data_IF_492065527479
#
_entry.id   IF_492065527479
#
_cell.length_a   1.000
_cell.length_b   1.000
_cell.length_c   1.000
_cell.angle_alpha   90.00
_cell.angle_beta   90.00
_cell.angle_gamma   90.00
#
_symmetry.space_group_name_H-M   'P 1'
#
loop_
_entity.id
_entity.type
_entity.pdbx_description
1 polymer ?
#
# COMPACT_ATOMS: atom_id res chain seq x y z
N UNK A 1 -23.90 55.70 44.76
CA UNK A 1 -24.13 55.30 43.27
C UNK A 1 -22.97 54.86 42.64
N UNK A 2 -21.95 54.93 43.00
CA UNK A 2 -20.47 54.60 41.62
C UNK A 2 -20.70 52.72 41.69
N UNK A 3 -20.61 52.37 42.89
CA UNK A 3 -20.03 50.88 43.24
C UNK A 3 -21.61 49.89 42.33
N UNK A 4 -22.58 50.28 42.58
CA UNK A 4 -23.59 49.16 41.38
C UNK A 4 -23.47 49.42 39.51
N UNK A 5 -22.61 50.42 39.46
CA UNK A 5 -22.56 50.27 37.91
C UNK A 5 -21.35 49.44 37.56
N UNK A 6 -20.26 49.01 38.92
CA UNK A 6 -19.28 48.51 38.78
C UNK A 6 -19.39 46.85 38.78
N UNK A 7 -20.62 46.83 39.35
CA UNK A 7 -21.10 45.30 39.62
C UNK A 7 -21.93 44.93 38.61
N UNK A 8 -22.62 45.31 37.78
CA UNK A 8 -23.27 45.31 36.61
C UNK A 8 -22.50 45.32 35.30
N UNK A 9 -21.52 45.75 35.23
CA UNK A 9 -20.71 45.90 33.99
C UNK A 9 -20.22 44.61 34.13
N UNK A 10 -19.66 43.96 35.35
CA UNK A 10 -18.83 42.77 35.63
C UNK A 10 -19.64 41.50 35.69
N UNK A 11 -20.91 41.89 35.52
CA UNK A 11 -21.99 41.09 35.36
C UNK A 11 -22.44 40.50 33.97
N UNK A 12 -22.09 41.97 33.24
CA UNK A 12 -22.73 41.90 31.44
C UNK A 12 -21.74 41.17 30.95
N UNK A 13 -20.07 41.38 31.29
CA UNK A 13 -18.84 40.53 30.85
C UNK A 13 -18.89 39.00 31.48
N UNK A 14 -19.13 38.76 32.55
CA UNK A 14 -19.47 37.29 32.93
C UNK A 14 -20.27 36.50 31.98
N UNK A 15 -21.67 36.96 31.13
CA UNK A 15 -22.90 36.62 30.53
C UNK A 15 -22.18 36.78 29.26
N UNK A 16 -21.39 37.27 28.84
CA UNK A 16 -20.63 37.63 27.05
C UNK A 16 -19.66 36.45 27.25
N UNK A 17 -18.96 35.97 28.26
CA UNK A 17 -18.16 34.67 28.08
C UNK A 17 -18.74 33.62 28.12
N UNK A 18 -19.98 33.05 28.16
CA UNK A 18 -20.89 31.92 27.78
C UNK A 18 -21.47 31.87 26.53
N UNK A 19 -21.36 32.30 25.54
CA UNK A 19 -21.72 32.64 24.08
C UNK A 19 -20.28 31.98 23.17
N UNK A 20 -19.42 32.14 23.65
CA UNK A 20 -18.44 31.34 22.57
C UNK A 20 -18.26 29.60 23.48
N UNK A 21 -19.75 29.08 22.94
CA UNK A 21 -19.77 27.04 22.91
C UNK A 21 -19.28 27.29 21.71
N UNK A 22 -17.58 26.70 21.83
CA UNK A 22 -17.00 26.25 20.56
C UNK A 22 -17.90 25.08 19.98
N UNK A 23 -19.10 25.20 19.37
CA UNK A 23 -19.46 24.41 18.32
C UNK A 23 -18.21 24.38 17.07
N UNK A 24 -17.88 23.54 17.31
CA UNK A 24 -17.08 22.65 16.23
C UNK A 24 -17.60 22.06 15.55
N UNK A 25 -17.65 22.10 14.32
CA UNK A 25 -18.64 22.13 13.92
C UNK A 25 -17.97 20.42 12.67
N UNK A 26 -18.21 19.59 13.32
CA UNK A 26 -17.95 18.04 12.98
C UNK A 26 -18.30 17.84 11.71
N UNK A 27 -17.38 18.54 10.83
CA UNK A 27 -17.47 18.65 9.60
C UNK A 27 -18.23 16.85 9.06
N UNK A 28 -19.69 16.76 8.61
CA UNK A 28 -20.26 15.75 7.88
C UNK A 28 -19.55 14.88 7.87
N UNK A 29 -19.28 13.89 7.68
CA UNK A 29 -18.65 13.08 6.75
C UNK A 29 -19.43 11.78 6.79
N UNK A 30 -19.25 11.05 5.78
CA UNK A 30 -20.09 10.03 5.01
C UNK A 30 -18.91 8.43 5.10
N UNK A 31 -19.36 7.63 5.63
CA UNK A 31 -18.38 6.13 5.35
C UNK A 31 -19.39 5.29 4.56
N UNK A 32 -18.28 5.60 3.52
CA UNK A 32 -18.92 4.31 2.06
C UNK A 32 -18.11 3.02 2.35
N UNK A 33 -19.08 1.61 2.31
CA UNK A 33 -18.63 0.63 2.06
C UNK A 33 -18.98 -0.63 0.71
N UNK A 34 -18.98 -1.46 0.69
CA UNK A 34 -18.70 -2.69 -0.61
C UNK A 34 -17.76 -3.52 -0.40
N UNK A 35 -18.43 -4.40 -1.72
CA UNK A 35 -17.67 -5.69 -1.68
C UNK A 35 -17.53 -5.21 -3.25
N UNK A 36 -16.29 -5.63 -3.95
CA UNK A 36 -16.18 -5.65 -5.53
C UNK A 36 -15.36 -7.19 -5.67
N UNK A 37 -16.46 -7.65 -7.01
CA UNK A 37 -16.44 -8.88 -7.68
C UNK A 37 -16.03 -8.67 -8.73
N UNK A 38 -15.68 -10.00 -9.27
CA UNK A 38 -15.67 -10.29 -11.29
C UNK A 38 -17.12 -10.53 -11.35
N UNK A 39 -17.72 -9.67 -12.42
CA UNK A 39 -19.07 -10.02 -12.76
C UNK A 39 -19.16 -11.90 -13.33
N UNK A 40 -18.04 -12.05 -13.95
CA UNK A 40 -17.74 -13.46 -14.44
C UNK A 40 -17.87 -14.87 -13.71
N UNK A 41 -16.09 -14.07 -12.75
CA UNK A 41 -15.88 -15.57 -11.57
C UNK A 41 -16.60 -15.20 -10.13
N UNK A 42 -17.51 -14.24 -10.33
CA UNK A 42 -17.51 -13.97 -8.65
C UNK A 42 -16.71 -13.81 -7.90
N UNK A 43 -15.76 -13.78 -7.99
CA UNK A 43 -14.37 -13.98 -7.49
C UNK A 43 -13.98 -13.14 -7.14
N UNK A 44 -13.81 -12.55 -5.57
CA UNK A 44 -13.59 -10.91 -5.30
C UNK A 44 -12.12 -10.58 -5.84
N UNK A 45 -12.33 -8.71 -6.20
CA UNK A 45 -11.16 -8.64 -6.68
C UNK A 45 -10.38 -7.60 -5.74
N UNK A 46 -9.36 -8.24 -5.33
CA UNK A 46 -8.14 -7.46 -4.63
C UNK A 46 -7.55 -6.52 -4.64
N UNK A 47 -7.06 -5.56 -4.23
CA UNK A 47 -6.22 -4.32 -4.54
C UNK A 47 -6.76 -3.42 -5.95
N UNK A 48 -8.39 -3.67 -6.05
CA UNK A 48 -8.75 -2.52 -6.78
C UNK A 48 -9.56 -1.01 -6.35
N UNK A 49 -8.63 -0.57 -7.15
CA UNK A 49 -8.67 0.84 -6.64
C UNK A 49 -9.79 1.71 -6.64
N UNK A 50 -10.15 2.56 -5.47
CA UNK A 50 -11.24 2.83 -4.91
C UNK A 50 -11.26 4.58 -5.21
N UNK A 51 -11.82 5.32 -6.00
CA UNK A 51 -11.64 6.51 -6.07
C UNK A 51 -12.68 7.80 -5.89
N UNK A 52 -12.82 9.04 -5.04
CA UNK A 52 -13.94 10.15 -5.38
C UNK A 52 -13.51 10.48 -6.50
N UNK A 53 -13.89 10.68 -7.76
CA UNK A 53 -14.21 11.65 -8.77
C UNK A 53 -14.04 12.78 -8.86
N UNK A 54 -12.43 13.20 -9.30
CA UNK A 54 -11.81 14.60 -9.13
C UNK A 54 -11.79 15.24 -7.58
N UNK A 55 -11.16 14.10 -7.04
CA UNK A 55 -10.61 14.21 -5.24
C UNK A 55 -9.60 13.43 -5.39
N UNK A 56 -8.90 13.86 -4.32
CA UNK A 56 -7.52 12.83 -4.09
C UNK A 56 -8.04 12.06 -2.96
N UNK A 57 -9.31 11.38 -2.80
CA UNK A 57 -9.88 10.77 -1.91
C UNK A 57 -9.83 9.28 -2.75
N UNK A 58 -8.97 8.33 -2.00
CA UNK A 58 -8.64 6.99 -2.12
C UNK A 58 -8.70 6.83 -1.13
N UNK A 59 -9.01 4.77 -1.43
CA UNK A 59 -8.41 3.16 -1.21
C UNK A 59 -8.57 2.55 -1.69
N UNK A 60 -8.75 1.17 -1.21
CA UNK A 60 -8.34 -0.29 -2.17
C UNK A 60 -9.13 -1.00 -1.28
N UNK A 61 -9.39 -2.05 -2.49
CA UNK A 61 -9.85 -3.64 -1.68
C UNK A 61 -9.05 -4.46 -1.01
N UNK A 62 -9.62 -5.06 0.06
CA UNK A 62 -9.00 -5.92 0.96
C UNK A 62 -8.41 -7.32 -0.18
N UNK A 63 -8.35 -8.29 0.55
CA UNK A 63 -8.13 -10.13 0.03
C UNK A 63 -9.56 -10.47 -0.25
N UNK A 64 -10.78 -9.76 0.63
CA UNK A 64 -12.26 -10.77 0.44
C UNK A 64 -12.85 -9.62 -0.55
N UNK A 65 -12.36 -8.46 -1.06
CA UNK A 65 -12.99 -7.90 -2.59
C UNK A 65 -13.20 -6.37 -1.36
N UNK A 66 -13.50 -6.12 -0.06
CA UNK A 66 -13.89 -5.27 0.67
C UNK A 66 -13.14 -4.18 0.49
N UNK A 67 -14.17 -2.88 0.73
CA UNK A 67 -13.39 -1.72 0.70
C UNK A 67 -14.37 -0.79 1.71
N UNK A 68 -13.59 0.00 2.78
CA UNK A 68 -13.97 1.11 3.48
C UNK A 68 -13.60 2.83 3.02
N UNK A 69 -14.48 3.65 2.56
CA UNK A 69 -13.98 5.08 2.53
C UNK A 69 -14.43 5.91 3.06
N UNK A 70 -14.13 6.91 3.90
CA UNK A 70 -14.66 7.76 4.98
C UNK A 70 -14.48 9.23 3.66
N UNK A 71 -15.61 10.25 3.15
CA UNK A 71 -15.81 10.90 2.22
C UNK A 71 -16.00 12.43 3.02
N UNK A 72 -15.92 13.38 2.79
CA UNK A 72 -16.60 15.17 3.33
C UNK A 72 -18.19 14.99 2.65
N UNK A 73 -18.96 15.38 3.51
CA UNK A 73 -20.38 15.70 3.10
C UNK A 73 -20.20 16.40 1.37
N UNK A 74 -19.10 17.27 1.49
CA UNK A 74 -19.14 18.06 -0.16
C UNK A 74 -19.38 16.56 -1.03
N UNK A 75 -18.77 15.84 -1.07
CA UNK A 75 -18.61 14.91 -1.82
C UNK A 75 -19.86 13.94 -2.31
N UNK A 76 -20.83 14.34 -1.37
CA UNK A 76 -22.04 13.35 -2.14
C UNK A 76 -22.52 13.23 -3.32
N UNK A 77 -22.30 14.21 -3.87
CA UNK A 77 -23.16 14.30 -5.44
C UNK A 77 -22.07 14.20 -6.06
N UNK A 78 -20.75 13.70 -5.67
CA UNK A 78 -19.44 13.26 -6.67
C UNK A 78 -19.94 11.60 -6.84
N UNK A 79 -18.93 10.83 -7.48
CA UNK A 79 -19.21 9.77 -8.27
C UNK A 79 -17.90 8.85 -7.56
N UNK A 80 -17.79 7.53 -6.87
CA UNK A 80 -16.96 6.71 -6.70
C UNK A 80 -16.79 5.89 -8.21
N UNK A 81 -15.25 6.17 -8.35
CA UNK A 81 -14.75 5.31 -9.56
C UNK A 81 -13.92 4.21 -8.72
N UNK A 82 -14.20 3.23 -9.51
CA UNK A 82 -14.03 1.65 -9.55
C UNK A 82 -13.00 1.13 -10.23
N UNK A 83 -11.70 0.53 -10.14
CA UNK A 83 -11.17 0.36 -11.45
C UNK A 83 -10.04 -0.74 -10.98
N UNK A 84 -10.02 -1.59 -11.82
CA UNK A 84 -9.47 -3.14 -11.44
C UNK A 84 -8.75 -3.30 -12.66
N UNK A 85 -7.79 -4.03 -13.04
CA UNK A 85 -6.65 -4.32 -14.65
C UNK A 85 -7.90 -5.96 -14.67
N UNK A 86 -8.09 -5.22 -16.39
CA UNK A 86 -8.73 -6.08 -16.91
C UNK A 86 -10.05 -6.38 -16.93
N UNK A 87 -10.54 -4.84 -16.20
CA UNK A 87 -12.36 -4.63 -16.16
C UNK A 87 -12.50 -3.59 -16.15
N UNK A 88 -13.93 -3.06 -16.85
CA UNK A 88 -14.40 -1.81 -16.99
C UNK A 88 -14.36 -1.16 -15.89
N UNK A 89 -13.86 0.45 -15.76
CA UNK A 89 -14.42 1.26 -14.96
C UNK A 89 -15.62 1.14 -14.37
N UNK A 90 -16.13 1.25 -13.47
CA UNK A 90 -17.66 1.51 -12.60
C UNK A 90 -17.55 2.96 -11.91
N UNK A 91 -18.27 3.84 -12.39
CA UNK A 91 -19.17 4.66 -11.66
C UNK A 91 -19.90 4.56 -10.98
N UNK A 92 -20.22 5.03 -9.41
CA UNK A 92 -21.25 4.78 -8.71
C UNK A 92 -21.32 5.96 -8.32
N UNK A 93 -22.97 6.68 -8.02
CA UNK A 93 -22.93 7.69 -7.82
C UNK A 93 -22.88 7.67 -6.31
N UNK A 94 -21.69 8.49 -4.86
CA UNK A 94 -21.35 8.39 -3.94
C UNK A 94 -22.67 8.29 -2.93
N UNK A 95 -23.73 9.41 -3.24
CA UNK A 95 -24.76 9.33 -3.26
C UNK A 95 -25.47 7.55 -2.42
N UNK A 96 -25.76 6.93 -3.46
CA UNK A 96 -26.37 5.62 -3.90
C UNK A 96 -25.78 4.28 -2.54
N UNK A 97 -24.19 4.85 -2.29
CA UNK A 97 -23.74 4.08 -1.04
C UNK A 97 -23.68 4.56 0.39
N UNK A 98 -24.53 6.07 0.26
CA UNK A 98 -24.62 6.12 1.85
C UNK A 98 -25.39 5.38 2.41
N UNK A 99 -25.45 5.65 3.59
CA UNK A 99 -25.79 4.38 4.83
C UNK A 99 -26.40 3.14 4.10
N UNK A 100 -25.84 2.08 3.75
CA UNK A 100 -25.50 1.19 2.44
C UNK A 100 -24.58 -0.04 2.87
N UNK A 101 -24.63 -0.66 4.14
CA UNK A 101 -23.32 -1.25 4.33
C UNK A 101 -22.99 -2.29 3.32
N UNK A 102 -23.46 -2.95 2.83
CA UNK A 102 -23.86 -4.63 2.15
C UNK A 102 -23.71 -4.47 0.51
N UNK A 103 -23.11 -3.11 -0.44
CA UNK A 103 -23.10 -3.43 -1.58
C UNK A 103 -22.53 -4.11 -2.38
N UNK A 104 -22.86 -5.27 -3.03
CA UNK A 104 -22.11 -6.34 -3.96
C UNK A 104 -22.05 -5.11 -5.32
N UNK A 105 -20.43 -4.82 -5.52
CA UNK A 105 -20.33 -3.98 -6.80
C UNK A 105 -19.45 -4.95 -7.57
N UNK A 106 -20.35 -5.30 -9.02
CA UNK A 106 -19.48 -6.06 -9.72
C UNK A 106 -18.86 -5.14 -11.26
N UNK A 107 -17.74 -5.88 -11.09
CA UNK A 107 -17.26 -5.25 -12.37
C UNK A 107 -17.12 -6.21 -13.86
N UNK A 108 -17.63 -5.60 -14.66
CA UNK A 108 -17.57 -6.52 -16.18
C UNK A 108 -16.53 -6.64 -16.69
N UNK A 109 -15.65 -7.90 -17.11
CA UNK A 109 -14.55 -7.61 -18.03
C UNK A 109 -14.36 -7.15 -19.19
N UNK A 110 -12.99 -5.94 -18.98
CA UNK A 110 -12.95 -5.67 -20.51
C UNK A 110 -12.41 -5.99 -21.43
N UNK A 111 -13.12 -6.34 -22.62
CA UNK A 111 -12.41 -6.54 -23.87
C UNK A 111 -11.61 -5.80 -24.76
N UNK A 112 -10.15 -5.69 -25.17
CA UNK A 112 -9.80 -4.88 -25.71
C UNK A 112 -10.29 -4.80 -27.53
N UNK A 113 -10.81 -4.21 -28.01
CA UNK A 113 -10.81 -4.63 -29.33
C UNK A 113 -9.77 -3.95 -30.26
N UNK A 114 -8.84 -4.52 -30.81
CA UNK A 114 -7.69 -4.30 -31.59
C UNK A 114 -7.77 -4.24 -32.89
N UNK A 115 -6.96 -2.91 -32.85
CA UNK A 115 -6.56 -2.12 -34.24
C UNK A 115 -5.67 -3.07 -35.43
N UNK A 116 -5.74 -2.90 -36.25
CA UNK A 116 -5.36 -3.50 -37.43
C UNK A 116 -3.45 -3.58 -37.47
N UNK A 117 -2.89 -2.90 -36.84
CA UNK A 117 -1.52 -2.46 -36.90
C UNK A 117 -0.49 -2.69 -35.64
N UNK A 118 -1.02 -2.67 -34.17
CA UNK A 118 -0.76 -3.51 -33.00
C UNK A 118 -0.14 -4.59 -33.06
N UNK A 119 1.44 -4.51 -32.39
CA UNK A 119 2.29 -5.59 -31.94
C UNK A 119 1.62 -6.20 -31.45
N UNK A 120 0.82 -7.26 -31.02
CA UNK A 120 0.35 -7.92 -29.63
C UNK A 120 1.40 -9.17 -29.32
N UNK A 121 2.20 -9.41 -29.69
CA UNK A 121 3.31 -10.42 -29.28
C UNK A 121 4.89 -9.96 -29.82
N UNK A 122 5.77 -10.33 -29.25
CA UNK A 122 7.40 -9.73 -29.50
C UNK A 122 8.13 -9.56 -28.11
N UNK A 123 9.24 -9.07 -29.21
CA UNK A 123 10.45 -8.56 -28.10
C UNK A 123 9.98 -7.15 -27.72
N UNK A 124 9.81 -7.27 -26.64
CA UNK A 124 9.72 -5.88 -25.80
C UNK A 124 10.72 -4.86 -25.21
N UNK A 125 11.99 -5.24 -25.84
CA UNK A 125 13.02 -4.93 -25.52
C UNK A 125 12.89 -3.21 -25.53
N UNK A 126 12.78 -2.75 -26.89
CA UNK A 126 13.00 -1.67 -26.72
C UNK A 126 11.47 -0.38 -26.24
N UNK A 127 10.38 -1.24 -26.08
CA UNK A 127 9.17 -0.72 -25.37
C UNK A 127 9.82 -0.30 -23.97
N UNK A 128 10.40 -1.24 -23.06
CA UNK A 128 11.03 -0.93 -21.45
C UNK A 128 11.81 0.10 -22.10
N UNK A 129 13.03 -0.20 -22.79
CA UNK A 129 14.11 0.91 -22.94
C UNK A 129 13.12 2.76 -23.20
N UNK A 130 12.08 2.49 -23.81
CA UNK A 130 11.73 4.09 -23.81
C UNK A 130 10.85 4.03 -23.46
N UNK A 131 9.74 3.37 -22.38
CA UNK A 131 9.33 3.45 -21.17
C UNK A 131 10.09 4.28 -19.77
N UNK A 132 11.38 3.55 -19.90
CA UNK A 132 12.51 3.87 -18.76
C UNK A 132 12.54 5.30 -19.40
N UNK A 133 13.07 5.66 -20.54
CA UNK A 133 13.70 6.82 -20.71
C UNK A 133 12.33 8.02 -20.97
N UNK A 134 11.02 7.40 -20.79
CA UNK A 134 9.87 8.28 -21.00
C UNK A 134 9.78 9.05 -19.42
N UNK A 135 10.00 8.23 -18.46
CA UNK A 135 9.69 8.69 -16.83
C UNK A 135 9.79 10.43 -16.74
N UNK A 136 10.49 10.91 -16.99
CA UNK A 136 10.49 12.39 -16.82
C UNK A 136 9.61 13.54 -17.06
N UNK A 137 8.55 12.54 -18.45
CA UNK A 137 7.69 13.04 -19.00
C UNK A 137 6.37 12.54 -18.72
N UNK A 138 6.11 11.42 -18.32
CA UNK A 138 5.32 10.75 -17.63
C UNK A 138 5.20 10.81 -16.59
N UNK A 139 5.57 11.01 -15.62
CA UNK A 139 5.53 10.88 -13.94
C UNK A 139 5.71 12.96 -13.20
N UNK A 140 5.45 13.29 -12.01
CA UNK A 140 5.12 14.08 -11.47
C UNK A 140 6.85 14.87 -11.24
N UNK A 141 6.97 16.01 -11.85
CA UNK A 141 8.90 16.79 -11.61
C UNK A 141 8.47 17.52 -10.98
N UNK A 142 7.54 17.70 -10.28
CA UNK A 142 7.29 18.34 -8.54
C UNK A 142 7.05 17.57 -7.74
N UNK A 143 7.71 17.91 -6.19
CA UNK A 143 7.54 17.38 -5.52
C UNK A 143 6.22 17.78 -4.73
N UNK A 144 5.41 16.67 -3.98
CA UNK A 144 4.29 16.77 -3.58
C UNK A 144 4.07 15.88 -2.06
N UNK A 145 3.01 16.13 -1.28
CA UNK A 145 2.91 15.27 -0.18
C UNK A 145 1.90 13.92 -0.27
N UNK A 146 1.38 13.47 0.09
CA UNK A 146 0.91 12.28 0.27
C UNK A 146 0.33 11.39 1.67
N UNK A 147 -0.98 10.80 1.69
CA UNK A 147 -0.98 10.42 2.66
C UNK A 147 -1.11 9.41 2.34
N UNK A 148 -0.99 8.47 3.35
CA UNK A 148 -0.38 6.63 3.04
C UNK A 148 -1.21 5.90 4.10
N UNK A 149 -1.61 4.86 4.14
CA UNK A 149 -2.03 3.55 5.01
C UNK A 149 -1.01 2.69 4.98
N UNK A 150 -0.49 2.15 5.77
CA UNK A 150 0.56 1.09 5.55
C UNK A 150 0.15 0.02 6.46
N UNK A 151 0.50 -1.27 6.14
CA UNK A 151 0.22 -2.51 6.99
C UNK A 151 1.20 -3.19 6.77
N UNK A 152 2.08 -3.67 7.99
CA UNK A 152 3.10 -4.79 8.26
C UNK A 152 2.43 -6.30 9.07
N UNK A 153 2.83 -7.31 8.42
CA UNK A 153 2.32 -8.16 9.54
C UNK A 153 4.24 -9.68 9.58
N UNK A 154 3.91 -10.63 10.55
CA UNK A 154 4.64 -11.16 10.32
C UNK A 154 3.80 -12.53 10.78
N UNK A 155 3.54 -13.39 9.76
CA UNK A 155 3.19 -14.65 9.84
C UNK A 155 4.34 -16.11 10.23
N UNK A 156 3.86 -16.65 11.28
CA UNK A 156 4.45 -17.70 11.94
C UNK A 156 3.52 -18.96 11.60
N UNK A 157 3.65 -19.94 10.15
CA UNK A 157 3.07 -20.71 9.43
C UNK A 157 1.52 -19.87 8.89
N UNK A 158 0.45 -20.09 9.53
CA UNK A 158 -0.77 -19.43 9.34
C UNK A 158 -1.13 -18.94 10.32
N UNK A 159 -0.24 -18.02 11.18
CA UNK A 159 -0.55 -17.71 12.65
C UNK A 159 -0.12 -16.14 12.34
N UNK A 160 -0.85 -15.00 12.48
CA UNK A 160 -0.24 -13.53 12.30
C UNK A 160 0.46 -13.78 13.83
N UNK A 161 1.33 -14.12 14.03
CA UNK A 161 2.40 -12.91 15.32
C UNK A 161 2.95 -11.74 15.93
N UNK A 162 2.53 -10.50 14.35
CA UNK A 162 2.57 -9.50 14.76
C UNK A 162 1.95 -9.00 13.52
N UNK A 163 1.17 -8.00 13.73
CA UNK A 163 0.64 -6.74 12.69
C UNK A 163 0.90 -5.48 13.47
N UNK A 164 1.18 -4.87 12.10
CA UNK A 164 1.49 -3.11 12.62
C UNK A 164 0.89 -2.38 11.18
N UNK A 165 -0.33 -1.46 11.84
CA UNK A 165 -0.89 -0.19 10.76
C UNK A 165 -1.03 1.14 11.38
N UNK A 166 -0.39 2.07 9.78
CA UNK A 166 0.46 3.30 10.46
C UNK A 166 -0.94 4.35 9.50
N UNK A 167 -1.15 5.18 9.38
CA UNK A 167 -0.85 6.02 8.75
C UNK A 167 0.19 7.19 9.06
N UNK A 168 0.65 7.56 7.47
CA UNK A 168 1.75 8.24 7.27
C UNK A 168 1.41 9.49 6.66
N UNK A 169 2.41 10.12 7.10
CA UNK A 169 2.53 11.70 5.90
C UNK A 169 3.91 11.59 5.11
N UNK A 170 3.61 11.35 3.48
CA UNK A 170 4.91 11.41 2.85
C UNK A 170 5.66 12.30 2.25
N UNK A 171 6.50 12.97 1.89
CA UNK A 171 7.11 13.87 1.05
C UNK A 171 7.62 12.90 0.12
N UNK A 172 7.07 13.17 -1.12
CA UNK A 172 7.14 12.67 -2.32
C UNK A 172 8.24 13.79 -3.83
N UNK A 173 9.47 12.88 -3.79
CA UNK A 173 10.41 14.14 -4.21
C UNK A 173 9.88 13.68 -5.70
N UNK A 174 10.75 14.63 -6.35
CA UNK A 174 10.93 14.91 -7.94
C UNK A 174 10.89 13.32 -8.80
N UNK A 175 10.44 13.08 -9.86
CA UNK A 175 11.21 12.25 -10.59
C UNK A 175 12.44 12.65 -11.05
N UNK A 176 12.44 13.65 -11.26
CA UNK A 176 13.62 13.76 -12.28
C UNK A 176 14.87 14.13 -10.91
N UNK A 177 15.10 14.28 -9.83
CA UNK A 177 15.74 14.16 -8.53
C UNK A 177 16.45 12.79 -8.28
N UNK A 178 17.59 12.75 -7.89
CA UNK A 178 18.05 11.57 -7.09
C UNK A 178 17.38 11.40 -6.01
N UNK A 179 16.79 12.40 -5.37
CA UNK A 179 16.14 12.84 -4.07
C UNK A 179 15.38 11.50 -3.51
N UNK A 180 15.86 10.71 -2.12
CA UNK A 180 14.76 10.02 -1.71
C UNK A 180 13.42 10.23 -1.18
N UNK A 181 12.16 9.51 -1.00
CA UNK A 181 11.44 10.35 -0.71
C UNK A 181 11.39 9.82 1.19
N UNK A 182 10.43 10.61 1.53
CA UNK A 182 10.49 10.94 3.10
C UNK A 182 8.99 10.25 3.79
N UNK A 183 9.15 9.54 4.70
CA UNK A 183 7.95 9.29 5.42
C UNK A 183 8.16 9.72 6.91
N UNK A 184 6.80 10.33 7.85
CA UNK A 184 6.61 9.90 9.30
C UNK A 184 5.62 9.70 9.60
N UNK A 185 5.92 9.13 10.73
CA UNK A 185 4.10 8.17 11.04
C UNK A 185 3.49 9.46 12.15
N UNK A 186 2.45 9.55 11.55
CA UNK A 186 1.66 10.25 11.99
C UNK A 186 0.79 9.68 12.92
N UNK A 187 0.42 8.32 13.32
CA UNK A 187 -0.42 7.72 14.15
C UNK A 187 -0.33 6.10 13.40
N UNK A 188 -0.45 4.62 14.62
CA UNK A 188 -0.24 3.18 14.70
C UNK A 188 -0.61 3.08 15.62
N UNK A 189 -0.95 1.46 14.99
CA UNK A 189 -1.35 0.50 16.22
C UNK A 189 -0.46 -0.13 15.76
N UNK A 190 0.07 -1.24 16.80
CA UNK A 190 0.41 -2.56 17.18
C UNK A 190 -0.20 -4.11 17.36
N UNK A 191 -0.29 -5.17 17.03
CA UNK A 191 -1.08 -6.00 17.54
C UNK A 191 0.18 -7.72 17.38
N UNK A 192 0.54 -7.66 18.56
CA UNK A 192 1.94 -8.82 19.06
C UNK A 192 1.35 -9.80 19.64
N UNK A 193 1.60 -10.91 19.41
CA UNK A 193 1.34 -12.27 19.96
C UNK A 193 2.80 -13.31 19.88
N UNK A 194 3.75 -12.87 21.04
CA UNK A 194 4.67 -13.39 20.89
C UNK A 194 4.94 -13.87 22.09
N UNK A 195 4.99 -15.70 22.30
CA UNK A 195 4.78 -16.10 23.39
C UNK A 195 6.45 -16.52 24.26
N UNK A 196 6.16 -16.31 25.53
CA UNK A 196 7.95 -16.45 25.85
C UNK A 196 8.36 -17.83 25.91
N UNK A 197 7.46 -19.14 24.74
CA UNK A 197 8.44 -20.36 24.41
C UNK A 197 8.17 -19.92 23.64
N UNK A 198 8.16 -18.95 22.50
CA UNK A 198 8.72 -18.76 21.13
C UNK A 198 10.54 -19.20 20.89
N UNK A 199 11.08 -19.66 20.09
CA UNK A 199 12.41 -20.04 19.73
C UNK A 199 12.98 -18.82 18.97
N UNK A 200 12.41 -18.40 18.40
CA UNK A 200 13.02 -17.40 17.61
C UNK A 200 12.04 -16.05 17.69
N UNK A 201 12.38 -14.89 18.04
CA UNK A 201 11.94 -13.44 17.90
C UNK A 201 12.31 -12.68 16.75
N UNK A 202 11.13 -12.52 15.75
CA UNK A 202 11.48 -12.30 14.26
C UNK A 202 10.93 -10.39 14.27
N UNK A 203 12.05 -9.60 13.73
CA UNK A 203 11.77 -8.25 13.85
C UNK A 203 12.03 -7.74 12.42
N UNK A 204 10.81 -6.86 11.31
CA UNK A 204 10.86 -6.62 10.99
C UNK A 204 11.53 -5.26 10.13
N UNK A 205 12.79 -5.29 9.47
CA UNK A 205 13.13 -3.59 9.48
C UNK A 205 13.06 -3.07 8.20
N UNK A 206 12.65 -1.68 8.08
CA UNK A 206 12.97 -0.88 6.80
C UNK A 206 11.61 -1.03 5.75
N UNK A 207 10.59 -1.57 6.55
CA UNK A 207 9.16 -2.04 5.89
C UNK A 207 8.73 -0.85 5.17
N UNK A 208 8.78 0.03 5.86
CA UNK A 208 7.96 1.69 5.19
C UNK A 208 8.83 1.85 3.89
N UNK A 209 10.51 2.19 4.15
CA UNK A 209 11.32 2.56 3.51
C UNK A 209 11.37 1.69 2.07
N UNK A 210 11.13 0.26 2.54
CA UNK A 210 11.25 -0.82 0.92
C UNK A 210 9.56 -0.67 0.56
N UNK A 211 8.67 -0.45 0.88
CA UNK A 211 7.38 -0.26 0.41
C UNK A 211 7.59 1.22 -0.53
N UNK A 212 8.13 2.34 0.02
CA UNK A 212 8.17 3.63 -1.12
C UNK A 212 8.99 3.45 -2.14
N UNK A 213 10.38 2.31 -2.05
CA UNK A 213 11.34 1.93 -2.64
C UNK A 213 10.67 1.34 -4.09
N UNK A 214 9.65 0.16 -4.14
CA UNK A 214 8.85 -0.30 -4.57
C UNK A 214 8.08 0.71 -5.82
N UNK A 215 8.57 2.51 -5.75
CA UNK A 215 7.84 3.30 -6.78
C UNK A 215 8.89 2.79 -7.95
N UNK A 216 8.78 1.87 -8.67
CA UNK A 216 9.80 1.24 -9.62
C UNK A 216 9.62 2.03 -10.93
N UNK A 217 8.77 3.34 -11.02
CA UNK A 217 9.36 4.27 -11.85
C UNK A 217 9.82 5.41 -11.34
N UNK A 218 10.35 5.61 -9.88
CA UNK A 218 10.99 6.26 -9.46
C UNK A 218 12.52 5.97 -8.77
N UNK A 219 12.39 4.58 -8.99
CA UNK A 219 13.87 3.35 -8.59
C UNK A 219 13.53 2.60 -9.63
N UNK A 220 13.72 2.78 -11.31
CA UNK A 220 13.38 1.81 -12.19
C UNK A 220 15.15 0.67 -11.92
N UNK A 221 15.87 0.92 -11.61
CA UNK A 221 17.51 0.45 -11.19
C UNK A 221 17.10 -0.76 -10.22
N UNK A 222 16.37 -0.65 -9.61
CA UNK A 222 16.29 -1.21 -8.58
C UNK A 222 15.98 -2.81 -9.23
N UNK A 223 14.87 -2.46 -10.09
CA UNK A 223 14.46 -3.83 -10.95
C UNK A 223 14.95 -4.09 -11.94
N UNK A 224 15.47 -2.98 -12.95
CA UNK A 224 16.02 -3.60 -14.50
C UNK A 224 16.86 -2.73 -14.51
N UNK A 225 18.05 -2.90 -12.97
CA UNK A 225 19.02 -1.70 -13.62
C UNK A 225 19.09 -0.35 -14.50
N UNK A 226 20.10 0.16 -14.87
CA UNK A 226 19.87 1.27 -15.67
C UNK A 226 19.56 0.85 -17.11
N UNK A 227 19.43 0.35 -17.77
CA UNK A 227 18.97 -0.20 -19.27
C UNK A 227 17.21 -1.46 -19.11
N UNK A 228 18.26 -2.36 -18.16
CA UNK A 228 17.39 -3.61 -18.85
C UNK A 228 17.51 -4.67 -19.60
N UNK A 229 18.84 -4.43 -19.54
CA UNK A 229 20.32 -5.15 -20.36
C UNK A 229 20.50 -6.84 -19.80
N UNK A 230 19.97 -7.02 -18.55
CA UNK A 230 20.05 -8.45 -17.98
C UNK A 230 18.74 -9.17 -18.25
N UNK A 231 17.62 -8.40 -18.68
CA UNK A 231 16.56 -9.35 -19.19
C UNK A 231 15.80 -9.09 -20.34
N UNK A 232 15.23 -10.57 -20.63
CA UNK A 232 14.73 -10.83 -22.07
C UNK A 232 13.21 -10.25 -21.98
N UNK A 233 12.77 -9.39 -22.58
CA UNK A 233 11.68 -8.55 -22.10
C UNK A 233 10.65 -9.49 -23.25
N UNK A 234 9.06 -10.07 -23.18
CA UNK A 234 8.41 -10.24 -23.90
C UNK A 234 6.79 -9.70 -24.20
N UNK A 235 6.31 -8.60 -25.28
CA UNK A 235 4.94 -8.61 -25.17
C UNK A 235 4.32 -9.83 -25.18
N UNK A 236 3.19 -10.25 -24.24
CA UNK A 236 2.61 -11.84 -24.10
C UNK A 236 1.03 -11.09 -24.78
N UNK A 237 0.94 -10.14 -24.87
CA UNK A 237 -0.65 -9.65 -25.08
C UNK A 237 -0.94 -7.98 -24.66
N UNK A 238 -1.84 -7.45 -25.61
CA UNK A 238 -2.68 -6.27 -24.71
C UNK A 238 -3.88 -6.71 -24.19
N UNK A 239 -3.63 -6.13 -22.87
CA UNK A 239 -5.11 -5.45 -21.89
C UNK A 239 -5.29 -4.24 -21.69
N UNK A 240 -6.62 -4.28 -21.30
CA UNK A 240 -7.42 -2.82 -21.17
C UNK A 240 -7.26 -2.51 -19.63
N UNK A 241 -7.05 -1.72 -19.30
CA UNK A 241 -6.77 -1.09 -17.92
C UNK A 241 -7.46 0.33 -17.88
N UNK A 242 -7.98 0.91 -17.14
CA UNK A 242 -8.59 2.21 -16.96
C UNK A 242 -9.28 2.36 -18.33
N UNK A 243 -10.17 1.48 -18.89
CA UNK A 243 -10.60 1.28 -20.64
C UNK A 243 -9.45 1.71 -21.61
N UNK A 244 -8.38 1.87 -21.02
CA UNK A 244 -6.88 2.36 -22.21
C UNK A 244 -6.44 1.16 -22.89
N UNK A 245 -6.13 1.06 -23.78
CA UNK A 245 -4.98 -0.52 -23.60
C UNK A 245 -3.60 -0.29 -23.43
N UNK A 246 -3.62 -1.44 -22.63
CA UNK A 246 -1.85 -1.59 -22.42
C UNK A 246 -0.98 -2.90 -22.67
N UNK A 247 0.01 -2.38 -22.71
CA UNK A 247 1.13 -3.87 -23.55
C UNK A 247 0.93 -4.72 -21.49
N UNK A 248 1.12 -5.64 -22.40
CA UNK A 248 1.37 -6.87 -21.09
C UNK A 248 2.38 -7.54 -21.13
N UNK A 249 4.05 -7.01 -20.67
CA UNK A 249 4.89 -7.22 -20.49
C UNK A 249 6.29 -8.60 -20.09
N UNK A 250 6.02 -9.11 -20.29
CA UNK A 250 6.53 -10.61 -19.32
C UNK A 250 8.49 -10.24 -19.19
N UNK A 251 9.28 -10.19 -18.03
CA UNK A 251 10.39 -10.25 -17.89
C UNK A 251 10.97 -11.44 -17.19
N UNK A 252 12.10 -11.69 -17.49
CA UNK A 252 12.83 -13.00 -16.85
C UNK A 252 14.32 -12.60 -17.54
N UNK A 253 15.38 -12.94 -16.18
CA UNK A 253 16.94 -12.74 -16.73
C UNK A 253 17.41 -13.47 -17.31
N UNK A 254 18.12 -12.85 -18.50
CA UNK A 254 18.67 -13.79 -19.57
C UNK A 254 19.58 -15.56 -18.97
N UNK A 255 20.01 -16.20 -19.91
CA UNK A 255 20.54 -17.57 -19.16
C UNK A 255 21.53 -17.12 -18.98
N UNK A 256 22.21 -18.11 -17.68
CA UNK A 256 23.76 -17.93 -17.48
C UNK A 256 23.76 -16.46 -16.24
N UNK A 257 23.12 -15.74 -16.01
CA UNK A 257 22.96 -14.48 -14.97
C UNK A 257 22.66 -15.33 -13.67
N UNK A 258 23.83 -15.16 -13.06
CA UNK A 258 24.20 -16.12 -11.59
C UNK A 258 23.21 -15.10 -10.71
N UNK A 259 23.21 -14.09 -10.73
CA UNK A 259 22.67 -12.69 -9.80
C UNK A 259 20.71 -13.38 -9.41
N UNK A 260 20.90 -13.17 -7.89
CA UNK A 260 19.21 -12.81 -7.85
C UNK A 260 18.87 -11.77 -8.09
N UNK A 261 17.77 -11.93 -9.46
CA UNK A 261 17.24 -10.54 -10.01
C UNK A 261 15.40 -10.78 -9.87
N UNK A 262 15.03 -10.14 -10.87
CA UNK A 262 13.00 -10.21 -10.70
C UNK A 262 12.85 -10.89 -11.93
N UNK A 263 11.64 -11.21 -11.83
CA UNK A 263 11.02 -11.81 -13.20
C UNK A 263 9.62 -11.30 -12.65
N UNK A 264 8.55 -11.36 -13.56
CA UNK A 264 7.29 -10.86 -13.60
C UNK A 264 6.83 -10.45 -14.60
N UNK A 265 5.74 -9.51 -14.79
CA UNK A 265 5.07 -8.69 -15.62
C UNK A 265 5.18 -6.92 -15.15
N UNK A 266 5.26 -6.53 -16.00
CA UNK A 266 5.01 -4.91 -16.32
C UNK A 266 3.92 -4.88 -17.30
N UNK A 267 3.23 -3.41 -17.30
CA UNK A 267 2.14 -3.09 -17.93
C UNK A 267 2.21 -1.81 -17.96
N UNK A 268 2.50 -1.33 -19.51
CA UNK A 268 2.62 -0.07 -20.28
C UNK A 268 1.58 0.36 -20.46
N UNK A 269 1.17 1.36 -20.45
CA UNK A 269 -0.09 2.29 -21.33
C UNK A 269 0.57 2.97 -22.81
N UNK A 270 -0.10 2.47 -23.62
CA UNK A 270 -0.02 2.35 -25.14
C UNK A 270 0.58 3.72 -25.38
N UNK A 271 -0.10 4.84 -25.62
CA UNK A 271 0.14 5.99 -25.50
C UNK A 271 1.57 6.68 -24.85
N UNK A 272 1.15 6.82 -23.53
CA UNK A 272 2.72 7.54 -22.95
C UNK A 272 3.76 6.36 -22.53
N UNK A 273 3.50 5.18 -22.54
CA UNK A 273 4.19 4.41 -22.29
C UNK A 273 4.40 4.53 -21.31
N UNK A 274 3.57 4.71 -19.99
CA UNK A 274 4.22 5.03 -18.89
C UNK A 274 3.64 3.31 -18.24
N UNK A 275 4.45 3.30 -16.99
CA UNK A 275 4.48 2.09 -15.99
C UNK A 275 2.92 2.39 -14.89
N UNK A 276 1.88 1.36 -15.82
CA UNK A 276 0.54 1.71 -14.46
C UNK A 276 0.82 0.88 -13.57
N UNK A 277 1.54 -0.48 -13.86
CA UNK A 277 1.28 -1.52 -12.75
C UNK A 277 2.82 -2.69 -12.82
N UNK A 278 2.84 -3.11 -11.93
CA UNK A 278 4.07 -4.15 -12.22
C UNK A 278 4.07 -5.00 -11.36
N UNK A 279 3.89 -6.44 -11.48
CA UNK A 279 3.66 -7.75 -10.50
C UNK A 279 5.25 -8.65 -10.75
N UNK A 280 6.24 -8.47 -9.78
CA UNK A 280 6.83 -9.08 -9.85
C UNK A 280 7.73 -9.89 -9.06
N UNK A 281 8.51 -11.17 -8.91
CA UNK A 281 9.24 -11.50 -7.69
C UNK A 281 11.06 -11.97 -8.03
N UNK A 282 11.77 -12.39 -6.77
CA UNK A 282 13.14 -12.53 -6.73
C UNK A 282 12.77 -13.93 -7.39
N UNK A 283 14.20 -14.19 -8.23
CA UNK A 283 14.57 -16.07 -8.11
C UNK A 283 14.96 -17.00 -7.24
N UNK A 284 14.64 -16.56 -5.96
CA UNK A 284 15.37 -16.66 -4.92
C UNK A 284 14.89 -18.35 -4.41
N UNK A 285 14.63 -19.36 -5.13
CA UNK A 285 13.83 -20.83 -4.86
C UNK A 285 15.17 -22.10 -5.17
N UNK A 286 15.44 -21.78 -3.94
CA UNK A 286 16.79 -23.00 -3.94
C UNK A 286 17.86 -22.52 -3.84
N UNK A 287 18.12 -21.41 -3.83
CA UNK A 287 19.18 -20.49 -3.05
C UNK A 287 19.78 -20.22 -2.33
N UNK A 288 20.98 -20.77 -1.78
CA UNK A 288 21.49 -20.37 -0.42
C UNK A 288 21.68 -19.32 0.36
N UNK A 289 22.09 -18.53 -1.13
CA UNK A 289 22.86 -16.78 -1.46
C UNK A 289 21.57 -16.25 -0.97
N UNK A 290 20.50 -16.40 -0.94
CA UNK A 290 19.50 -15.84 -1.06
C UNK A 290 19.50 -15.17 0.27
N UNK A 291 19.39 -16.05 1.10
CA UNK A 291 19.23 -14.82 2.83
C UNK A 291 20.04 -14.22 3.15
N UNK A 292 20.97 -13.68 2.38
CA UNK A 292 22.01 -12.74 2.60
C UNK A 292 21.44 -11.66 2.19
N UNK A 293 20.32 -11.48 1.52
CA UNK A 293 19.78 -10.13 0.67
C UNK A 293 19.00 -9.60 2.04
N UNK A 294 18.25 -10.67 2.51
CA UNK A 294 16.74 -10.37 3.72
C UNK A 294 17.24 -10.08 4.71
N UNK A 295 18.54 -11.36 5.30
CA UNK A 295 18.33 -11.47 6.96
C UNK A 295 20.03 -10.62 6.93
N UNK A 296 19.09 -9.35 8.23
CA UNK A 296 20.69 -8.89 8.48
C UNK A 296 22.00 -9.66 9.37
N UNK A 297 20.50 -10.32 10.72
CA UNK A 297 21.15 -11.06 11.97
C UNK A 297 20.41 -11.73 11.96
N UNK A 298 21.12 -13.47 12.30
CA UNK A 298 20.62 -14.76 12.78
C UNK A 298 21.34 -15.32 13.85
N UNK A 299 21.15 -16.78 14.61
CA UNK A 299 21.67 -17.17 15.15
C UNK A 299 22.63 -17.92 14.46
N UNK A 300 23.93 -18.52 14.69
CA UNK A 300 24.95 -19.24 14.13
C UNK A 300 24.47 -20.33 13.91
N UNK A 301 23.53 -20.97 14.57
CA UNK A 301 22.64 -22.31 14.45
C UNK A 301 21.50 -22.84 13.79
N UNK A 302 20.99 -21.20 13.55
CA UNK A 302 19.58 -21.38 12.39
C UNK A 302 19.63 -20.88 10.68
N UNK A 303 19.36 -22.03 10.11
CA UNK A 303 19.50 -22.17 8.54
C UNK A 303 17.98 -20.95 8.45
N UNK A 304 18.07 -20.71 7.10
CA UNK A 304 16.70 -19.66 6.38
C UNK A 304 17.11 -19.90 5.11
N UNK A 305 15.69 -20.52 4.85
CA UNK A 305 15.80 -20.82 3.32
C UNK A 305 14.86 -19.63 2.92
N UNK A 306 15.20 -19.12 1.60
CA UNK A 306 13.94 -17.68 1.59
C UNK A 306 13.24 -18.79 0.21
N UNK A 307 11.92 -18.98 0.27
CA UNK A 307 11.07 -19.61 -0.39
C UNK A 307 10.51 -18.93 -1.84
N UNK A 308 10.14 -17.53 -1.03
CA UNK A 308 9.16 -16.73 -1.97
C UNK A 308 9.54 -15.56 -1.63
N UNK A 309 9.70 -14.37 -2.63
CA UNK A 309 9.61 -12.92 -2.36
C UNK A 309 8.98 -12.06 -3.40
N UNK A 310 7.88 -11.53 -3.23
CA UNK A 310 6.86 -10.97 -4.66
C UNK A 310 6.84 -9.43 -3.99
N UNK A 311 6.50 -8.75 -4.91
CA UNK A 311 6.32 -7.67 -5.08
C UNK A 311 5.00 -7.10 -6.79
N UNK A 312 4.23 -6.27 -5.82
CA UNK A 312 3.63 -5.58 -6.78
C UNK A 312 3.68 -3.88 -6.38
N UNK A 313 3.68 -3.18 -7.91
CA UNK A 313 3.28 -1.80 -7.50
C UNK A 313 2.48 -1.23 -8.30
N UNK A 314 1.66 -0.53 -7.92
CA UNK A 314 0.34 0.82 -9.03
C UNK A 314 0.52 1.74 -8.84
N UNK A 315 0.32 2.44 -10.13
CA UNK A 315 0.15 3.81 -10.49
C UNK A 315 -1.00 4.21 -10.91
N UNK A 316 -1.34 5.43 -10.79
CA UNK A 316 -2.73 6.17 -11.31
C UNK A 316 -2.03 7.56 -12.30
N UNK A 317 -3.10 7.61 -12.71
CA UNK A 317 -3.18 9.46 -13.44
C UNK A 317 -3.82 9.94 -13.14
N UNK A 318 -3.14 11.03 -12.75
CA UNK A 318 -4.12 12.60 -12.38
C UNK A 318 -3.61 13.47 -13.66
N UNK A 319 -4.65 13.79 -14.27
CA UNK A 319 -4.11 15.45 -15.60
C UNK A 319 -2.76 14.87 -15.83
N UNK A 320 -2.72 13.99 -16.61
CA UNK A 320 -1.61 13.42 -17.45
C UNK A 320 -0.68 13.38 -17.10
N UNK A 321 -0.61 13.24 -15.76
CA UNK A 321 0.64 12.63 -14.62
C UNK A 321 0.51 11.60 -14.56
N UNK A 322 1.56 10.41 -14.48
CA UNK A 322 1.27 9.23 -13.37
C UNK A 322 2.29 9.38 -11.59
N UNK A 323 1.48 8.79 -10.73
CA UNK A 323 1.64 8.67 -9.38
C UNK A 323 1.74 7.25 -8.82
N UNK A 324 2.92 7.37 -7.80
CA UNK A 324 2.65 5.64 -7.30
C UNK A 324 1.25 6.02 -5.98
N UNK A 325 0.76 5.26 -6.28
CA UNK A 325 -0.17 4.45 -5.19
C UNK A 325 -0.73 3.60 -4.69
N UNK A 326 -0.10 2.17 -4.91
CA UNK A 326 -0.16 0.89 -4.44
C UNK A 326 0.81 0.52 -4.45
N UNK A 327 1.35 -0.49 -2.93
CA UNK A 327 2.64 -1.20 -3.27
C UNK A 327 2.36 -2.41 -1.98
N UNK A 328 2.58 -3.82 -2.70
CA UNK A 328 2.49 -4.87 -2.31
C UNK A 328 3.72 -5.48 -1.96
N UNK A 329 3.96 -6.31 -0.45
CA UNK A 329 5.26 -7.30 -0.81
C UNK A 329 5.08 -8.65 0.15
N UNK A 330 5.47 -9.99 -0.37
CA UNK A 330 5.14 -11.14 0.65
C UNK A 330 6.61 -11.58 0.22
N UNK A 331 7.12 -12.07 1.36
CA UNK A 331 8.46 -12.58 1.54
C UNK A 331 8.19 -13.63 2.70
N UNK A 332 8.47 -15.18 1.66
CA UNK A 332 8.54 -16.52 2.62
C UNK A 332 9.66 -17.04 3.12
N UNK A 333 9.83 -17.24 4.44
CA UNK A 333 11.00 -17.79 4.94
C UNK A 333 10.74 -19.64 5.46
N UNK A 334 11.67 -20.43 4.74
CA UNK A 334 11.85 -21.36 5.70
C UNK A 334 12.44 -21.42 6.73
N UNK A 335 12.67 -21.70 8.05
CA UNK A 335 13.25 -21.39 8.94
C UNK A 335 13.60 -23.05 9.47
N UNK A 336 15.07 -23.69 9.83
CA UNK A 336 15.27 -24.66 10.72
C UNK A 336 16.52 -24.19 11.54
N UNK A 337 16.99 -25.67 12.64
CA UNK A 337 18.04 -25.69 13.58
C UNK A 337 18.52 -26.46 13.34
N UNK A 338 19.67 -26.40 13.50
CA UNK A 338 21.01 -27.58 12.39
C UNK A 338 21.18 -28.58 13.78
N UNK A 339 20.56 -28.30 15.50
CA UNK A 339 20.38 -29.99 16.27
C UNK A 339 19.84 -30.48 15.72
N UNK A 340 20.16 -32.14 16.52
CA UNK A 340 19.89 -33.13 15.66
C UNK A 340 18.26 -33.36 16.47
N UNK A 341 17.61 -32.87 17.28
CA UNK A 341 16.12 -32.92 17.84
C UNK A 341 15.06 -31.81 17.22
N UNK A 342 16.19 -30.73 16.73
CA UNK A 342 15.24 -29.60 16.26
C UNK A 342 14.84 -29.67 14.87
N UNK A 343 16.45 -30.36 14.00
CA UNK A 343 16.59 -29.73 13.04
C UNK A 343 15.90 -31.01 11.94
N UNK A 344 14.57 -31.67 12.43
CA UNK A 344 13.20 -32.41 11.38
C UNK A 344 12.43 -31.30 11.19
N UNK A 345 12.38 -30.35 11.96
CA UNK A 345 11.02 -29.24 11.94
C UNK A 345 11.71 -27.90 11.24
N UNK A 346 10.78 -27.92 10.69
CA UNK A 346 11.11 -26.45 9.68
C UNK A 346 9.82 -25.54 9.94
N UNK A 347 9.70 -24.59 10.63
CA UNK A 347 8.84 -22.93 10.63
C UNK A 347 8.79 -22.22 9.66
N UNK A 348 7.68 -21.90 8.69
CA UNK A 348 7.39 -20.95 8.07
C UNK A 348 7.16 -19.47 8.55
N UNK A 349 8.30 -18.81 8.00
CA UNK A 349 7.53 -17.60 9.00
C UNK A 349 7.12 -16.62 7.08
N UNK A 350 6.32 -16.04 7.12
CA UNK A 350 5.63 -15.03 5.80
C UNK A 350 5.37 -13.64 6.39
N UNK A 351 6.86 -12.93 5.84
CA UNK A 351 6.45 -10.95 6.41
C UNK A 351 5.82 -10.62 4.87
N UNK A 352 4.67 -10.25 5.07
CA UNK A 352 3.61 -9.20 4.64
C UNK A 352 3.99 -7.91 4.70
N UNK A 353 3.83 -7.04 3.46
CA UNK A 353 3.23 -5.27 4.08
C UNK A 353 2.39 -4.74 2.45
N UNK A 354 1.89 -3.92 2.72
CA UNK A 354 0.92 -3.34 1.53
C UNK A 354 0.80 -1.82 2.18
N UNK A 355 1.44 -0.59 1.08
CA UNK A 355 0.59 0.86 1.29
C UNK A 355 0.24 0.98 0.15
N UNK A 356 -1.34 1.80 0.48
CA UNK A 356 -2.04 2.61 -0.57
C UNK A 356 -1.91 3.81 0.15
N UNK A 357 -1.96 4.84 -1.18
CA UNK A 357 -1.81 6.15 -1.17
C UNK A 357 -3.49 6.18 -0.93
N UNK A 358 -3.88 6.97 0.12
CA UNK A 358 -5.34 7.86 0.12
C UNK A 358 -5.39 9.12 0.37
N UNK A 359 -4.44 10.02 0.05
CA UNK A 359 -4.50 11.33 -0.15
C UNK A 359 -3.16 11.90 -0.79
N UNK A 360 -3.60 13.13 -1.77
CA UNK A 360 -1.98 13.61 -2.54
C UNK A 360 -2.57 15.15 -2.33
N UNK A 361 -1.95 15.59 -1.78
CA UNK A 361 -1.23 17.49 -1.90
C UNK A 361 -0.12 18.01 -2.30
N UNK A 362 -0.09 19.14 -3.17
CA UNK A 362 0.38 20.04 -4.42
C UNK A 362 0.82 21.21 -3.55
N UNK A 363 -0.06 21.58 -2.22
CA UNK A 363 0.01 22.66 -1.53
C UNK A 363 0.99 22.33 -0.50
N UNK A 364 1.73 23.17 0.45
CA UNK A 364 2.46 23.48 1.50
C UNK A 364 3.25 21.87 1.91
N UNK A 365 4.24 22.09 0.59
CA UNK A 365 5.13 20.77 0.41
C UNK A 365 6.63 20.74 1.04
N UNK A 366 6.43 20.35 2.27
CA UNK A 366 7.93 20.36 3.16
C UNK A 366 8.35 19.35 3.63
N UNK A 367 9.70 19.07 3.65
CA UNK A 367 10.52 18.04 3.87
C UNK A 367 10.71 17.93 5.94
N UNK A 368 10.49 16.61 6.13
CA UNK A 368 10.37 16.99 7.43
C UNK A 368 11.79 16.84 8.31
N UNK A 369 11.78 16.96 9.92
CA UNK A 369 12.98 17.04 10.26
C UNK A 369 13.60 15.80 10.37
N UNK A 370 14.73 15.59 10.26
CA UNK A 370 15.84 14.25 10.45
C UNK A 370 15.67 13.53 11.59
N UNK A 371 14.96 13.93 12.74
CA UNK A 371 14.58 12.49 13.45
C UNK A 371 12.74 12.53 13.26
N UNK A 372 12.14 13.38 12.89
CA UNK A 372 10.88 13.02 12.44
C UNK A 372 10.90 11.39 11.48
N UNK A 373 11.99 11.77 10.52
CA UNK A 373 12.25 10.51 9.58
C UNK A 373 11.81 9.18 9.98
N UNK A 374 11.22 8.72 8.95
CA UNK A 374 11.50 6.93 9.09
C UNK A 374 12.69 6.35 7.95
N UNK A 375 13.60 6.01 9.04
CA UNK A 375 14.65 5.28 8.48
C UNK A 375 14.41 3.92 8.10
N UNK A 376 15.63 3.26 6.70
CA UNK A 376 15.66 1.69 6.41
C UNK A 376 16.04 1.14 7.74
N UNK A 377 16.60 1.66 9.20
CA UNK A 377 17.23 0.81 9.86
C UNK A 377 15.73 0.85 10.92
N UNK A 378 14.43 1.17 10.78
CA UNK A 378 13.52 1.54 11.98
C UNK A 378 12.89 0.18 11.36
N UNK A 379 12.63 -0.45 12.89
CA UNK A 379 11.56 -1.60 13.21
C UNK A 379 10.24 -0.78 13.55
N UNK A 380 9.10 -0.63 12.57
CA UNK A 380 8.13 -0.23 12.85
C UNK A 380 7.13 -0.26 14.21
N UNK A 381 7.30 -2.07 14.59
CA UNK A 381 6.46 -2.42 15.37
C UNK A 381 6.90 -1.80 17.18
N UNK A 382 7.98 -1.37 16.98
CA UNK A 382 8.76 -0.49 18.34
C UNK A 382 8.66 1.14 17.97
N UNK A 383 8.16 1.58 16.99
CA UNK A 383 7.81 3.35 17.07
C UNK A 383 6.16 3.15 17.21
N UNK A 384 5.31 2.06 17.28
CA UNK A 384 3.84 2.48 17.27
C UNK A 384 3.48 1.67 18.91
N UNK A 385 2.27 2.33 19.38
CA UNK A 385 1.44 2.07 20.66
C UNK A 385 0.81 0.29 20.10
N UNK A 386 0.65 -0.16 21.36
CA UNK A 386 -0.46 -1.36 20.81
C UNK A 386 -2.07 -0.43 21.54
N UNK A 387 -2.92 -1.24 21.11
CA UNK A 387 -4.15 -0.36 20.62
C UNK A 387 -5.61 -1.34 20.76
N UNK A 388 -6.65 -0.94 21.34
CA UNK A 388 -7.71 -1.41 21.25
C UNK A 388 -9.21 -0.82 20.61
N UNK A 389 -9.19 0.77 20.44
CA UNK A 389 -10.22 1.42 20.06
C UNK A 389 -10.65 1.07 18.74
N UNK A 390 -12.07 1.08 18.67
CA UNK A 390 -12.43 0.93 16.65
C UNK A 390 -12.33 1.78 16.53
N UNK A 391 -12.23 3.59 16.69
CA UNK A 391 -12.02 4.44 16.15
C UNK A 391 -11.22 5.07 15.77
N UNK A 392 -10.16 4.15 16.59
CA UNK A 392 -8.64 5.31 16.37
C UNK A 392 -7.92 5.99 15.15
N UNK A 393 -8.67 5.30 13.73
CA UNK A 393 -8.70 6.16 12.71
C UNK A 393 -9.00 7.38 12.44
N UNK A 394 -10.13 7.91 13.12
CA UNK A 394 -10.78 9.25 12.55
C UNK A 394 -11.38 9.44 11.43
N UNK A 395 -10.85 10.20 10.79
CA UNK A 395 -11.29 10.16 9.62
C UNK A 395 -10.44 10.20 8.86
N UNK A 396 -8.98 9.30 8.57
CA UNK A 396 -8.05 8.56 7.66
C UNK A 396 -8.82 7.57 7.47
N UNK A 397 -8.50 7.84 5.71
CA UNK A 397 -9.34 6.49 5.21
C UNK A 397 -7.54 5.66 5.21
N UNK A 398 -8.61 3.73 5.24
CA UNK A 398 -7.45 3.10 5.63
C UNK A 398 -7.90 1.59 5.18
N UNK A 399 -7.21 0.99 4.94
CA UNK A 399 -7.08 -0.56 3.87
C UNK A 399 -8.32 -1.51 4.91
N UNK A 400 -9.47 -1.89 4.11
CA UNK A 400 -10.21 -2.83 5.29
C UNK A 400 -9.31 -3.52 5.80
N UNK A 401 -9.41 -4.43 6.86
CA UNK A 401 -8.80 -5.87 7.46
C UNK A 401 -9.66 -6.94 6.90
N UNK A 402 -9.00 -8.01 6.23
CA UNK A 402 -9.85 -8.93 5.55
C UNK A 402 -10.48 -9.77 7.00
N UNK A 403 -10.54 -10.69 6.50
CA UNK A 403 -11.43 -12.03 7.50
C UNK A 403 -10.15 -12.54 8.57
N UNK A 404 -9.06 -12.35 8.15
CA UNK A 404 -7.70 -13.87 8.85
C UNK A 404 -7.38 -12.38 9.69
N UNK A 405 -7.06 -10.67 9.06
CA UNK A 405 -6.11 -10.01 9.67
C UNK A 405 -7.43 -10.01 11.12
N UNK A 406 -8.47 -9.31 10.43
CA UNK A 406 -9.93 -9.34 12.11
C UNK A 406 -9.67 -10.15 13.08
N UNK A 407 -9.97 -11.55 12.31
CA UNK A 407 -9.42 -12.99 13.44
C UNK A 407 -8.03 -12.64 14.10
N UNK A 408 -7.20 -12.18 13.78
CA UNK A 408 -5.75 -11.88 14.59
C UNK A 408 -5.69 -10.93 15.32
N UNK A 409 -6.42 -9.74 14.66
CA UNK A 409 -6.61 -8.28 15.97
C UNK A 409 -7.12 -9.02 17.48
N UNK A 410 -8.64 -9.60 16.81
CA UNK A 410 -9.34 -10.44 18.07
C UNK A 410 -8.51 -11.35 19.08
N UNK A 411 -7.78 -12.63 18.25
CA UNK A 411 -7.04 -13.40 19.08
C UNK A 411 -6.21 -12.55 19.47
N UNK A 412 -5.14 -11.50 19.10
CA UNK A 412 -4.04 -10.73 20.20
C UNK A 412 -4.28 -10.04 20.82
N UNK A 413 -5.35 -9.39 20.74
CA UNK A 413 -6.66 -8.36 21.81
C UNK A 413 -6.75 -9.44 23.29
N UNK A 414 -7.34 -10.58 22.64
CA UNK A 414 -8.49 -11.33 23.59
C UNK A 414 -7.10 -11.77 24.56
N UNK A 415 -5.93 -12.47 24.07
CA UNK A 415 -4.97 -13.36 24.61
C UNK A 415 -3.92 -12.07 25.18
N UNK A 416 -3.98 -10.51 25.33
CA UNK A 416 -3.79 -9.86 26.16
C UNK A 416 -3.79 -9.20 27.51
N UNK A 417 -5.67 -9.03 27.29
CA UNK A 417 -6.82 -9.31 28.21
C UNK A 417 -6.07 -10.43 29.60
N UNK A 418 -6.16 -11.82 29.15
CA UNK A 418 -5.70 -12.64 29.57
C UNK A 418 -4.50 -12.84 30.74
N UNK A 419 -3.76 -11.80 30.17
CA UNK A 419 -2.12 -11.89 31.00
C UNK A 419 -2.16 -10.61 31.53
N UNK A 420 -2.89 -9.54 31.71
CA UNK A 420 -3.14 -8.25 32.53
C UNK A 420 -3.83 -8.68 33.68
N UNK A 421 -4.53 -9.88 33.69
CA UNK A 421 -5.46 -10.82 35.34
C UNK A 421 -4.31 -11.79 35.34
#
# INVERSE_FOLDING_TARGET
MKNYRIINLLLLLLFSFQLFGDDVLQAQSYTLRGRVLASDTRDPLSNASVTVGNLNISSVTNQDGYFTLRVPASAKNSRLIIRYLGYENLEVPVVTLIDKPNNHIMLIPSFIELGPLEVVSGDGSELIREALSRIPQNYSTDPNMMVAFYRESIKKNANYISLVETVLDVYKSSYRSYESDQAKIYIGRKATDISPRDTVLLKFQGGISTALMLDVAKNPEIVFGEKGDEYIFTIERMISINNKPHYEINFLPKNGIKDILFRGKVYLDVESLAIVRIEFNMNVEGRKDASNIFIRRKPSKMKVDVEEARYIADFIENNGKWFFNYSSTEVRFRVRWTNRFFGLFATNYTIGSEMAITDRYQESVNKFPRDERIRSTDVIAEKVEHFQDPEFWGEYNVIEPDIEINNAIKRVSGRLMRRGE
#
